data_IF_038027192456
#
_entry.id   IF_038027192456
#
_cell.length_a   1.000
_cell.length_b   1.000
_cell.length_c   1.000
_cell.angle_alpha   90.00
_cell.angle_beta   90.00
_cell.angle_gamma   90.00
#
_symmetry.space_group_name_H-M   'P 1'
#
loop_
_entity.id
_entity.type
_entity.pdbx_description
1 polymer ?
#
# COMPACT_ATOMS: atom_id res chain seq x y z
N UNK A 1 21.03 -29.87 3.37
CA UNK A 1 20.56 -29.86 5.20
C UNK A 1 20.34 -28.44 5.45
N UNK A 2 18.92 -28.39 4.68
CA UNK A 2 18.50 -26.83 5.39
C UNK A 2 18.00 -26.73 6.61
N UNK A 3 19.02 -25.64 7.69
CA UNK A 3 18.42 -25.65 8.49
C UNK A 3 16.85 -24.60 8.85
N UNK A 4 16.08 -25.26 9.58
CA UNK A 4 14.98 -24.56 9.72
C UNK A 4 15.34 -23.81 11.10
N UNK A 5 14.59 -22.50 10.97
CA UNK A 5 15.03 -21.87 12.24
C UNK A 5 13.36 -21.62 12.75
N UNK A 6 13.78 -21.37 14.22
CA UNK A 6 12.29 -21.76 14.73
C UNK A 6 11.22 -20.25 14.79
N UNK A 7 11.30 -19.54 13.87
CA UNK A 7 10.29 -18.33 13.64
C UNK A 7 9.02 -18.78 12.69
N UNK A 8 8.74 -19.84 12.04
CA UNK A 8 7.98 -20.31 11.03
C UNK A 8 7.53 -19.42 9.39
N UNK A 9 8.56 -18.23 9.51
CA UNK A 9 8.56 -17.54 8.45
C UNK A 9 9.60 -18.41 7.68
N UNK A 10 9.44 -18.79 6.53
CA UNK A 10 10.58 -18.62 5.23
C UNK A 10 11.46 -17.53 5.35
N UNK A 11 12.38 -17.24 5.05
CA UNK A 11 13.72 -16.71 5.04
C UNK A 11 13.26 -15.86 3.80
N UNK A 12 12.25 -14.66 3.89
CA UNK A 12 11.69 -13.89 2.48
C UNK A 12 13.03 -12.78 2.57
N UNK A 13 13.21 -12.04 1.89
CA UNK A 13 14.17 -11.32 1.74
C UNK A 13 13.13 -9.57 2.27
N UNK A 14 13.61 -9.49 3.33
CA UNK A 14 12.69 -7.94 3.44
C UNK A 14 13.63 -7.23 3.10
N UNK A 15 12.54 -5.94 1.95
CA UNK A 15 13.17 -4.75 1.72
C UNK A 15 12.96 -3.43 2.27
N UNK A 16 13.97 -2.69 2.71
CA UNK A 16 14.51 -1.54 3.69
C UNK A 16 14.07 -0.73 2.53
N UNK A 17 13.83 0.48 3.89
CA UNK A 17 13.88 1.41 3.37
C UNK A 17 15.22 2.33 2.94
N UNK A 18 15.86 2.76 1.83
CA UNK A 18 16.95 3.06 1.53
C UNK A 18 17.05 4.39 1.00
N UNK A 19 17.85 5.32 0.98
CA UNK A 19 18.59 6.05 -0.26
C UNK A 19 18.56 5.74 -1.61
N UNK A 20 18.73 4.31 -1.54
CA UNK A 20 19.28 3.74 -2.72
C UNK A 20 17.59 3.14 -3.33
N UNK A 21 16.55 3.09 -2.12
CA UNK A 21 15.52 3.13 -3.05
C UNK A 21 14.62 3.90 -3.35
N UNK A 22 15.25 5.00 -3.34
CA UNK A 22 14.01 6.15 -4.17
C UNK A 22 14.68 6.31 -5.99
N UNK A 23 13.82 6.63 -6.98
CA UNK A 23 14.13 6.47 -7.81
C UNK A 23 14.56 7.86 -8.71
N UNK A 24 15.81 8.43 -8.99
CA UNK A 24 16.30 9.62 -9.36
C UNK A 24 15.76 10.12 -10.45
N UNK A 25 15.37 11.57 -10.16
CA UNK A 25 14.85 12.27 -10.93
C UNK A 25 15.15 12.09 -12.99
N UNK A 26 14.31 11.48 -13.47
CA UNK A 26 14.20 11.98 -15.23
C UNK A 26 14.11 13.20 -15.41
N UNK A 27 14.66 13.47 -16.36
CA UNK A 27 14.35 14.74 -17.46
C UNK A 27 12.66 14.60 -18.33
N UNK A 28 12.42 15.65 -18.11
CA UNK A 28 10.95 15.38 -18.61
C UNK A 28 11.58 14.87 -20.38
N UNK A 29 11.92 15.67 -21.08
CA UNK A 29 12.30 14.95 -22.38
C UNK A 29 12.50 13.23 -22.48
N UNK A 30 13.39 13.19 -21.52
CA UNK A 30 13.43 11.19 -21.62
C UNK A 30 12.34 10.41 -21.53
N UNK A 31 11.12 11.49 -20.34
CA UNK A 31 9.67 10.68 -20.60
C UNK A 31 9.15 10.68 -21.98
N UNK A 32 9.10 11.66 -22.18
CA UNK A 32 8.41 12.44 -24.05
C UNK A 32 9.11 10.94 -24.59
N UNK A 33 10.42 10.57 -24.86
CA UNK A 33 11.14 9.92 -25.64
C UNK A 33 10.91 8.09 -25.09
N UNK A 34 10.50 8.11 -23.93
CA UNK A 34 10.10 6.79 -23.53
C UNK A 34 8.38 6.67 -23.75
N UNK A 35 7.64 7.48 -23.86
CA UNK A 35 6.25 7.47 -24.09
C UNK A 35 5.92 7.32 -25.95
N UNK A 36 6.90 7.70 -26.57
CA UNK A 36 6.94 7.41 -27.87
C UNK A 36 7.16 6.38 -28.52
N UNK A 37 8.51 6.18 -28.05
CA UNK A 37 9.46 4.64 -28.26
C UNK A 37 8.62 3.51 -27.84
N UNK A 38 8.06 3.53 -26.43
CA UNK A 38 7.30 2.61 -26.07
C UNK A 38 6.24 1.96 -26.58
N UNK A 39 5.24 3.28 -25.98
CA UNK A 39 3.88 2.78 -26.54
C UNK A 39 3.27 3.62 -27.97
N UNK A 40 4.17 4.15 -28.50
CA UNK A 40 3.78 4.77 -30.05
C UNK A 40 2.96 6.12 -29.59
N UNK A 41 2.86 6.80 -28.49
CA UNK A 41 2.21 7.77 -28.12
C UNK A 41 2.44 9.09 -28.16
N UNK A 42 2.17 10.53 -28.51
CA UNK A 42 2.84 11.80 -28.45
C UNK A 42 2.43 12.24 -27.19
N UNK A 43 3.22 12.53 -26.02
CA UNK A 43 2.93 13.02 -24.47
C UNK A 43 2.48 14.78 -25.21
N UNK A 44 1.23 15.07 -24.74
CA UNK A 44 0.40 16.50 -24.79
C UNK A 44 0.90 17.25 -23.55
N UNK A 45 0.61 16.29 -22.42
CA UNK A 45 1.05 17.31 -21.06
C UNK A 45 1.77 15.98 -20.14
N UNK A 46 2.71 16.74 -19.25
CA UNK A 46 3.04 15.11 -18.39
C UNK A 46 3.09 16.39 -16.66
N UNK A 47 3.40 15.87 -15.72
CA UNK A 47 3.09 16.34 -14.47
C UNK A 47 3.94 14.81 -13.75
N UNK A 48 4.41 15.04 -12.68
CA UNK A 48 5.18 14.54 -11.99
C UNK A 48 4.12 14.30 -10.80
N UNK A 49 3.71 13.01 -10.11
CA UNK A 49 2.79 12.74 -8.96
C UNK A 49 3.69 12.53 -7.97
N UNK A 50 2.91 12.65 -6.69
CA UNK A 50 4.10 12.32 -5.94
C UNK A 50 3.88 10.96 -5.82
N UNK A 51 5.18 10.20 -4.95
CA UNK A 51 5.48 8.98 -5.22
C UNK A 51 6.60 9.21 -4.10
N UNK A 52 6.57 8.31 -3.04
CA UNK A 52 8.22 7.54 -2.58
C UNK A 52 9.08 6.82 -3.36
N UNK A 53 9.27 5.80 -3.25
CA UNK A 53 9.82 4.89 -3.91
C UNK A 53 10.12 5.01 -5.50
N UNK A 54 9.42 4.99 -6.45
CA UNK A 54 9.37 5.00 -7.82
C UNK A 54 9.17 6.53 -7.91
N UNK A 55 9.28 6.80 -9.10
CA UNK A 55 8.72 8.19 -10.54
C UNK A 55 7.70 7.80 -11.28
N UNK A 56 6.47 8.26 -10.65
CA UNK A 56 5.03 8.52 -11.00
C UNK A 56 5.24 9.98 -11.83
N UNK A 57 4.60 9.60 -13.26
CA UNK A 57 4.02 10.88 -13.99
C UNK A 57 2.64 10.31 -14.54
N UNK A 58 1.61 11.34 -14.24
CA UNK A 58 0.45 11.52 -15.09
C UNK A 58 0.90 12.45 -16.92
N UNK A 59 0.57 11.92 -17.39
CA UNK A 59 0.42 12.00 -18.82
C UNK A 59 -1.12 12.13 -19.43
N UNK A 60 -1.21 13.23 -20.77
CA UNK A 60 -2.19 13.12 -21.85
C UNK A 60 -1.19 12.82 -22.72
N UNK A 61 -2.13 11.83 -23.98
CA UNK A 61 -1.15 11.71 -25.52
C UNK A 61 -2.44 11.97 -26.07
N UNK A 62 -2.16 12.48 -27.55
CA UNK A 62 -2.59 11.50 -28.61
C UNK A 62 -1.95 10.28 -29.33
N UNK A 63 -2.77 9.87 -30.15
CA UNK A 63 -2.35 9.06 -30.96
C UNK A 63 -1.51 9.80 -32.39
N UNK A 64 -0.44 9.06 -32.47
CA UNK A 64 0.28 9.45 -33.59
C UNK A 64 -0.24 9.03 -35.16
N UNK A 65 -1.26 7.87 -35.21
CA UNK A 65 -1.47 7.25 -36.46
C UNK A 65 -2.78 6.65 -36.59
N UNK A 66 -3.43 6.99 -35.39
CA UNK A 66 -5.14 6.79 -35.10
C UNK A 66 -4.79 4.95 -35.08
N UNK A 67 -3.76 3.85 -34.71
CA UNK A 67 -3.87 2.58 -34.45
C UNK A 67 -3.86 2.48 -32.78
N UNK A 68 -3.91 3.24 -31.75
CA UNK A 68 -4.25 3.17 -30.34
C UNK A 68 -5.28 3.64 -29.90
N UNK A 69 -6.21 3.00 -28.98
CA UNK A 69 -7.18 4.12 -28.20
C UNK A 69 -6.42 4.48 -27.10
N UNK A 70 -6.49 5.65 -27.16
CA UNK A 70 -6.38 7.45 -26.34
C UNK A 70 -7.37 6.77 -24.88
N UNK A 71 -6.58 6.18 -23.68
CA UNK A 71 -7.46 6.54 -22.53
C UNK A 71 -7.96 8.28 -22.12
N UNK A 72 -9.68 7.96 -22.13
CA UNK A 72 -10.07 9.38 -21.99
C UNK A 72 -9.26 9.95 -20.87
N UNK A 73 -8.86 9.71 -19.51
CA UNK A 73 -8.48 10.54 -18.56
C UNK A 73 -7.03 10.73 -18.58
N UNK A 74 -6.50 9.86 -19.45
CA UNK A 74 -4.73 9.77 -19.68
C UNK A 74 -3.87 8.20 -18.63
N UNK A 75 -3.12 8.63 -18.55
CA UNK A 75 -1.70 7.50 -18.04
C UNK A 75 -1.46 8.11 -16.72
N UNK A 76 -0.87 6.95 -16.12
CA UNK A 76 0.43 6.74 -15.36
C UNK A 76 1.23 6.83 -15.51
N UNK A 77 2.48 6.88 -16.56
CA UNK A 77 3.96 5.84 -16.63
C UNK A 77 4.13 6.42 -14.87
N UNK A 78 5.18 4.80 -14.52
CA UNK A 78 5.73 4.15 -14.06
C UNK A 78 6.85 4.34 -14.10
N UNK A 79 8.24 4.52 -13.47
CA UNK A 79 9.74 4.21 -13.44
C UNK A 79 9.88 3.67 -12.25
N UNK A 80 10.18 2.26 -12.03
CA UNK A 80 10.70 1.43 -10.93
C UNK A 80 11.78 2.18 -10.25
N UNK A 81 11.64 2.02 -8.71
CA UNK A 81 13.16 2.05 -8.31
C UNK A 81 14.12 1.11 -8.55
N UNK A 82 14.96 1.06 -9.04
CA UNK A 82 16.30 0.07 -9.21
C UNK A 82 16.58 -1.00 -8.57
N UNK A 83 16.15 -0.94 -7.09
CA UNK A 83 15.66 -2.29 -6.67
C UNK A 83 14.37 -3.31 -6.79
N UNK A 84 13.49 -2.76 -7.04
CA UNK A 84 12.59 -3.40 -7.31
C UNK A 84 12.63 -3.66 -9.25
N UNK A 85 13.06 -3.02 -10.05
CA UNK A 85 13.78 -3.11 -11.14
C UNK A 85 14.06 -4.30 -11.21
N UNK A 86 15.19 -5.28 -10.40
CA UNK A 86 15.38 -6.32 -10.48
C UNK A 86 14.61 -7.69 -10.09
N UNK A 87 13.77 -7.14 -9.45
CA UNK A 87 12.06 -8.21 -9.51
C UNK A 87 11.17 -8.04 -10.33
N UNK A 88 11.22 -8.39 -11.71
CA UNK A 88 9.87 -7.64 -12.52
C UNK A 88 8.91 -8.65 -12.53
N UNK A 89 8.98 -9.87 -11.50
CA UNK A 89 8.00 -11.00 -11.56
C UNK A 89 7.11 -10.16 -10.60
N UNK A 90 7.44 -9.40 -9.51
CA UNK A 90 6.74 -8.69 -8.68
C UNK A 90 5.82 -7.95 -9.51
N UNK A 91 6.06 -6.83 -10.53
CA UNK A 91 5.41 -6.00 -11.06
C UNK A 91 4.15 -7.36 -12.36
N UNK A 92 4.68 -8.04 -12.40
CA UNK A 92 3.85 -8.94 -13.15
C UNK A 92 2.56 -9.25 -12.29
N UNK A 93 3.02 -9.76 -10.86
CA UNK A 93 2.26 -9.84 -9.63
C UNK A 93 1.17 -8.81 -9.76
N UNK A 94 1.28 -7.44 -9.34
CA UNK A 94 0.69 -6.22 -9.68
C UNK A 94 -0.19 -5.99 -10.81
N UNK A 95 0.25 -6.20 -12.04
CA UNK A 95 -0.15 -5.91 -13.22
C UNK A 95 -1.35 -6.59 -13.45
N UNK A 96 -1.44 -8.60 -12.77
CA UNK A 96 -1.77 -9.40 -12.76
C UNK A 96 -3.34 -9.20 -12.00
N UNK A 97 -3.14 -8.91 -10.81
CA UNK A 97 -4.04 -8.03 -9.67
C UNK A 97 -5.05 -6.85 -9.80
N UNK A 98 -4.38 -6.19 -10.45
CA UNK A 98 -5.14 -4.56 -11.11
C UNK A 98 -6.54 -5.62 -12.41
N UNK A 99 -5.67 -6.13 -12.85
CA UNK A 99 -6.61 -6.92 -13.82
C UNK A 99 -7.69 -7.75 -13.76
N UNK A 100 -7.57 -8.54 -12.72
CA UNK A 100 -8.27 -9.20 -12.02
C UNK A 100 -9.68 -8.00 -11.19
N UNK A 101 -8.96 -7.07 -10.41
CA UNK A 101 -9.88 -6.05 -10.07
C UNK A 101 -10.59 -5.53 -11.27
N UNK A 102 -10.33 -4.77 -12.23
CA UNK A 102 -10.76 -4.68 -13.19
C UNK A 102 -11.81 -5.50 -13.72
N UNK A 103 -11.60 -6.76 -13.62
CA UNK A 103 -12.79 -7.56 -14.37
C UNK A 103 -13.64 -8.36 -13.80
N UNK A 104 -13.56 -8.06 -12.41
CA UNK A 104 -14.89 -7.78 -11.15
C UNK A 104 -15.47 -7.02 -11.37
N UNK A 105 -15.28 -5.81 -12.33
CA UNK A 105 -15.95 -4.81 -12.32
C UNK A 105 -16.02 -3.81 -11.64
N UNK A 106 -14.48 -3.53 -10.96
CA UNK A 106 -14.42 -2.90 -9.87
C UNK A 106 -13.46 -1.32 -10.87
N UNK A 107 -12.95 -0.43 -10.60
CA UNK A 107 -12.11 0.82 -11.31
C UNK A 107 -11.05 0.50 -10.45
N UNK A 108 -10.10 0.66 -11.44
CA UNK A 108 -8.50 0.79 -10.98
C UNK A 108 -7.64 0.44 -11.89
N UNK A 109 -6.35 1.27 -11.93
CA UNK A 109 -5.21 1.71 -12.83
C UNK A 109 -5.28 0.55 -13.77
N UNK A 110 -5.41 0.59 -14.54
CA UNK A 110 -5.05 -1.08 -15.77
C UNK A 110 -3.64 -0.76 -16.38
N UNK A 111 -3.03 -1.91 -16.77
CA UNK A 111 -1.38 -2.10 -17.51
C UNK A 111 -1.91 -1.65 -18.40
N UNK A 112 -1.08 -1.01 -19.04
CA UNK A 112 -1.02 -0.56 -20.78
C UNK A 112 0.07 -1.16 -21.36
N UNK A 113 -0.51 -2.20 -22.68
CA UNK A 113 0.36 -3.05 -23.32
C UNK A 113 1.69 -1.98 -24.25
N UNK A 114 2.73 -2.08 -24.04
CA UNK A 114 3.81 -1.35 -25.26
C UNK A 114 3.83 -1.72 -26.56
N UNK A 115 4.67 -1.22 -27.61
CA UNK A 115 4.93 -1.74 -29.11
C UNK A 115 5.04 -3.00 -29.03
N UNK A 116 5.64 -3.63 -28.38
CA UNK A 116 6.19 -5.06 -28.00
C UNK A 116 5.06 -6.29 -27.33
N UNK A 117 3.95 -5.48 -26.94
CA UNK A 117 3.16 -6.33 -26.05
C UNK A 117 3.33 -7.13 -25.11
N UNK A 118 4.35 -6.12 -24.27
CA UNK A 118 4.72 -6.46 -23.19
C UNK A 118 4.03 -5.28 -22.03
N UNK A 119 3.96 -5.27 -21.21
CA UNK A 119 3.38 -4.67 -19.73
C UNK A 119 4.56 -3.17 -19.26
N UNK A 120 5.76 -4.16 -19.77
CA UNK A 120 6.93 -3.44 -19.19
C UNK A 120 7.88 -3.55 -20.21
N UNK A 121 9.06 -2.31 -19.69
CA UNK A 121 9.73 -2.44 -20.71
C UNK A 121 11.68 -2.20 -19.64
N UNK A 122 12.55 -2.88 -19.40
CA UNK A 122 14.04 -2.79 -18.73
C UNK A 122 14.15 -1.27 -19.16
N UNK A 123 15.03 -0.25 -18.90
CA UNK A 123 15.03 0.50 -19.50
C UNK A 123 16.61 1.11 -19.09
N UNK A 124 17.93 1.67 -19.61
CA UNK A 124 18.81 2.25 -19.28
C UNK A 124 18.94 3.62 -18.81
N UNK A 125 18.51 4.01 -18.04
CA UNK A 125 18.43 5.69 -17.58
C UNK A 125 19.30 6.07 -16.99
N UNK A 126 20.13 7.23 -17.29
CA UNK A 126 21.02 8.47 -16.78
C UNK A 126 20.70 8.84 -15.68
N UNK A 127 21.02 9.01 -14.15
CA UNK A 127 21.24 9.77 -13.53
C UNK A 127 21.52 10.62 -13.43
N UNK A 128 21.10 11.84 -12.35
CA UNK A 128 21.78 13.45 -12.38
C UNK A 128 22.93 13.41 -11.99
N UNK A 129 24.10 12.09 -11.47
CA UNK A 129 25.08 12.16 -11.35
C UNK A 129 26.03 11.39 -12.27
N UNK A 130 25.34 10.95 -13.92
CA UNK A 130 25.73 10.40 -14.82
C UNK A 130 26.12 8.84 -14.86
N UNK A 131 25.86 8.52 -13.87
CA UNK A 131 25.65 6.97 -13.94
C UNK A 131 24.11 6.14 -14.62
N UNK A 132 25.07 5.12 -15.17
CA UNK A 132 23.57 4.95 -15.95
C UNK A 132 22.84 3.37 -14.75
N UNK A 133 21.53 3.43 -14.83
CA UNK A 133 20.66 2.32 -14.14
C UNK A 133 20.16 1.84 -14.63
N UNK A 134 19.60 0.35 -14.62
CA UNK A 134 18.41 -0.59 -15.60
C UNK A 134 17.16 -0.21 -14.61
N UNK A 135 16.16 0.30 -15.01
CA UNK A 135 14.85 0.56 -14.38
C UNK A 135 13.77 0.06 -14.99
N UNK A 136 13.04 -0.73 -14.44
CA UNK A 136 11.86 -0.96 -15.38
C UNK A 136 11.02 0.46 -15.68
N UNK A 137 10.19 -0.06 -16.17
CA UNK A 137 9.19 1.33 -16.96
C UNK A 137 7.73 0.76 -17.13
N UNK A 138 6.66 1.16 -16.75
CA UNK A 138 5.24 0.56 -17.23
C UNK A 138 4.61 1.86 -17.07
N UNK A 139 3.31 1.58 -17.45
CA UNK A 139 2.37 2.39 -17.57
C UNK A 139 0.95 1.64 -17.16
N UNK A 140 0.68 2.56 -16.67
CA UNK A 140 -1.24 2.59 -16.71
C UNK A 140 -2.28 3.25 -16.83
N UNK A 141 -3.45 3.00 -16.82
CA UNK A 141 -4.83 4.19 -16.37
C UNK A 141 -4.85 5.18 -15.76
N UNK A 142 -5.19 6.23 -16.19
CA UNK A 142 -5.06 7.20 -14.90
C UNK A 142 -6.72 7.13 -14.12
N UNK A 143 -6.92 7.07 -12.92
CA UNK A 143 -8.09 7.56 -12.50
C UNK A 143 -8.67 8.90 -12.25
N UNK A 144 -9.31 9.30 -12.84
CA UNK A 144 -9.79 10.52 -12.54
C UNK A 144 -10.74 10.54 -10.97
N UNK A 145 -10.71 11.47 -10.06
CA UNK A 145 -11.27 12.21 -8.90
C UNK A 145 -10.14 12.92 -7.99
N UNK A 146 -10.65 12.75 -6.97
CA UNK A 146 -9.59 13.56 -6.01
C UNK A 146 -9.27 12.38 -4.85
N UNK A 147 -8.19 12.67 -4.39
CA UNK A 147 -7.32 11.69 -3.17
C UNK A 147 -8.19 11.86 -2.29
N UNK A 148 -8.41 10.84 -1.42
CA UNK A 148 -9.06 11.13 -0.47
C UNK A 148 -8.26 11.25 0.90
N UNK A 149 -6.83 11.59 0.71
CA UNK A 149 -5.64 12.46 1.75
C UNK A 149 -6.37 14.43 1.64
N UNK A 150 -7.01 15.05 0.80
CA UNK A 150 -7.67 16.20 0.66
C UNK A 150 -8.84 16.16 0.87
N UNK A 151 -9.73 15.36 1.39
CA UNK A 151 -11.02 14.84 1.65
C UNK A 151 -11.06 14.84 3.18
N UNK A 152 -11.69 15.12 4.03
CA UNK A 152 -12.00 15.05 5.49
C UNK A 152 -12.86 14.00 5.75
N UNK A 153 -12.38 13.25 6.47
CA UNK A 153 -13.23 11.22 6.71
C UNK A 153 -14.41 11.98 7.57
N UNK A 154 -15.24 11.33 7.08
CA UNK A 154 -16.48 11.63 8.05
C UNK A 154 -17.05 9.99 8.36
N UNK A 155 -17.76 9.73 9.03
CA UNK A 155 -18.65 8.63 9.40
C UNK A 155 -19.25 8.03 8.26
N UNK A 156 -19.76 8.38 7.55
CA UNK A 156 -20.68 7.80 6.08
C UNK A 156 -19.32 7.91 5.26
N UNK A 157 -18.49 8.44 4.88
CA UNK A 157 -17.14 7.99 3.65
C UNK A 157 -16.47 6.45 4.79
N UNK A 158 -16.28 6.95 5.72
CA UNK A 158 -15.54 5.68 6.30
C UNK A 158 -16.28 4.27 6.13
N UNK A 159 -17.90 4.44 6.15
CA UNK A 159 -18.78 3.34 5.63
C UNK A 159 -18.20 3.01 4.46
N UNK A 160 -17.97 4.09 3.46
CA UNK A 160 -18.39 3.69 1.88
C UNK A 160 -16.80 2.86 1.88
N UNK A 161 -16.16 2.96 2.60
CA UNK A 161 -14.44 2.29 2.52
C UNK A 161 -14.72 1.46 3.02
N UNK A 162 -15.73 0.69 4.09
CA UNK A 162 -15.71 -0.74 4.41
C UNK A 162 -16.16 -1.24 3.20
N UNK A 163 -17.00 -0.62 3.12
CA UNK A 163 -17.94 -1.18 1.71
C UNK A 163 -17.06 -1.59 0.45
N UNK A 164 -16.22 -0.48 0.06
CA UNK A 164 -15.22 -0.87 -1.02
C UNK A 164 -14.32 -1.94 -0.85
N UNK A 165 -13.45 -2.03 0.19
CA UNK A 165 -12.83 -3.04 0.99
C UNK A 165 -13.56 -4.71 0.78
N UNK A 166 -14.42 -4.62 1.24
CA UNK A 166 -15.43 -5.75 1.08
C UNK A 166 -15.73 -6.28 -0.36
N UNK A 167 -15.63 -5.13 -1.28
CA UNK A 167 -15.66 -5.89 -2.84
C UNK A 167 -14.62 -6.92 -3.13
N UNK A 168 -13.01 -5.42 -2.53
CA UNK A 168 -11.93 -5.62 -3.36
C UNK A 168 -11.39 -7.03 -2.63
N UNK A 169 -11.91 -7.02 -1.84
CA UNK A 169 -11.60 -8.98 -1.08
C UNK A 169 -12.45 -9.58 -1.76
N UNK A 170 -13.50 -9.66 -1.99
CA UNK A 170 -14.45 -9.94 -2.97
C UNK A 170 -13.70 -10.58 -4.57
N UNK A 171 -13.31 -9.49 -5.00
CA UNK A 171 -12.66 -9.45 -6.72
C UNK A 171 -11.20 -10.14 -6.27
N UNK A 172 -10.60 -10.47 -5.15
CA UNK A 172 -9.58 -11.03 -5.00
C UNK A 172 -9.15 -12.48 -4.58
N UNK A 173 -10.35 -12.61 -4.38
CA UNK A 173 -11.02 -14.35 -3.55
C UNK A 173 -10.36 -15.14 -4.83
N UNK A 174 -9.25 -16.24 -4.09
CA UNK A 174 -8.67 -17.16 -4.76
C UNK A 174 -7.79 -16.78 -6.46
N UNK A 175 -7.18 -15.24 -5.94
CA UNK A 175 -6.42 -15.00 -6.78
C UNK A 175 -5.13 -15.22 -6.22
N UNK A 176 -4.22 -15.79 -7.10
CA UNK A 176 -2.76 -16.05 -6.62
C UNK A 176 -1.70 -15.37 -8.12
N UNK A 177 -0.56 -15.40 -7.52
CA UNK A 177 0.41 -15.25 -8.66
C UNK A 177 1.67 -15.48 -8.24
N UNK A 178 2.75 -16.05 -8.55
CA UNK A 178 4.12 -16.50 -8.28
C UNK A 178 4.74 -14.97 -7.64
N UNK A 179 4.87 -14.13 -8.28
CA UNK A 179 5.52 -12.90 -7.86
C UNK A 179 5.59 -12.30 -6.63
N UNK A 180 4.54 -12.62 -5.68
CA UNK A 180 3.98 -12.94 -4.55
C UNK A 180 4.38 -13.35 -3.68
N UNK A 181 5.26 -14.70 -3.84
CA UNK A 181 5.90 -15.49 -2.80
C UNK A 181 7.01 -15.10 -2.49
N UNK A 182 7.55 -14.22 -2.91
CA UNK A 182 9.17 -14.05 -2.20
C UNK A 182 9.75 -12.43 -2.06
N UNK A 183 8.16 -12.05 -2.05
CA UNK A 183 7.72 -10.19 -1.84
C UNK A 183 7.93 -10.06 -0.48
N UNK A 184 8.29 -9.15 0.13
CA UNK A 184 8.06 -8.44 1.68
C UNK A 184 8.72 -7.42 1.27
N UNK A 185 8.11 -6.43 2.11
CA UNK A 185 8.67 -5.20 2.81
C UNK A 185 8.96 -4.58 4.06
N UNK A 186 9.27 -4.05 4.56
CA UNK A 186 9.28 -3.53 6.29
C UNK A 186 8.45 -3.28 6.28
N UNK A 187 7.19 -3.00 5.67
CA UNK A 187 6.06 -1.93 5.70
C UNK A 187 4.84 -3.10 6.29
N UNK A 188 4.71 -4.62 5.86
CA UNK A 188 3.85 -5.26 6.28
C UNK A 188 3.85 -5.96 7.29
N UNK A 189 2.51 -5.96 7.72
CA UNK A 189 2.42 -6.63 9.27
C UNK A 189 3.31 -7.66 9.55
N UNK A 190 3.19 -8.82 8.85
CA UNK A 190 4.19 -10.05 9.20
C UNK A 190 5.32 -9.21 9.65
N UNK A 191 6.31 -8.71 9.77
CA UNK A 191 7.93 -7.88 9.83
C UNK A 191 7.35 -6.81 11.08
N UNK A 192 6.47 -7.16 11.84
CA UNK A 192 6.48 -6.50 13.30
C UNK A 192 7.59 -6.71 14.06
N UNK A 193 8.35 -8.37 14.16
CA UNK A 193 8.91 -8.14 15.24
C UNK A 193 10.63 -7.83 14.73
N UNK A 194 10.95 -7.51 13.09
CA UNK A 194 11.96 -6.67 12.41
C UNK A 194 11.99 -5.33 13.17
N UNK A 195 11.02 -4.70 13.62
CA UNK A 195 11.19 -3.09 14.05
C UNK A 195 11.79 -2.94 15.04
N UNK A 196 12.35 -4.28 16.19
CA UNK A 196 13.18 -4.19 17.22
C UNK A 196 14.61 -3.67 16.58
N UNK A 197 14.89 -3.87 15.16
CA UNK A 197 16.13 -3.29 14.90
C UNK A 197 15.98 -1.81 14.60
N UNK A 198 15.28 -0.88 14.40
CA UNK A 198 14.99 0.07 14.53
C UNK A 198 14.76 1.11 15.51
N UNK A 199 14.79 0.46 16.54
CA UNK A 199 14.46 0.98 17.87
C UNK A 199 15.32 2.34 18.74
N UNK A 200 16.51 1.87 18.05
CA UNK A 200 17.53 2.73 18.46
C UNK A 200 17.26 4.54 17.51
N UNK A 201 16.40 4.31 16.95
CA UNK A 201 16.23 5.76 16.03
C UNK A 201 14.64 6.36 16.67
N UNK A 202 13.59 5.52 17.39
CA UNK A 202 12.93 6.51 18.40
C UNK A 202 13.17 6.86 19.63
N UNK A 203 12.66 8.17 19.64
CA UNK A 203 12.85 9.24 20.57
C UNK A 203 12.03 8.82 22.05
N UNK A 204 12.26 8.78 23.10
CA UNK A 204 11.67 9.08 24.24
C UNK A 204 11.48 7.17 25.04
N UNK A 205 11.23 7.39 25.95
CA UNK A 205 11.19 5.88 27.03
C UNK A 205 10.30 4.83 27.08
N UNK A 206 9.11 6.17 27.22
CA UNK A 206 7.70 5.82 27.29
C UNK A 206 7.02 5.21 25.58
N UNK A 207 7.53 6.16 24.88
CA UNK A 207 7.16 5.05 22.84
C UNK A 207 8.21 4.22 23.19
N UNK A 208 8.98 4.05 23.27
CA UNK A 208 9.98 2.97 23.35
C UNK A 208 9.02 1.45 23.91
N UNK A 209 8.98 1.80 24.86
CA UNK A 209 7.99 0.11 25.95
C UNK A 209 6.95 0.10 25.41
N UNK A 210 6.17 1.70 24.60
CA UNK A 210 4.89 0.81 23.73
C UNK A 210 4.83 0.22 23.02
N UNK A 211 5.73 0.34 21.67
CA UNK A 211 5.88 0.10 20.60
C UNK A 211 6.87 -1.22 20.91
N UNK A 212 7.68 -1.31 22.08
CA UNK A 212 8.13 -2.98 22.32
C UNK A 212 6.82 -3.57 22.80
N UNK A 213 6.11 -2.99 23.70
CA UNK A 213 4.86 -4.13 23.87
C UNK A 213 4.08 -4.27 22.98
N UNK A 214 3.90 -3.80 22.17
CA UNK A 214 3.01 -4.39 20.72
C UNK A 214 4.06 -5.01 19.83
N UNK A 215 5.35 -4.88 19.92
CA UNK A 215 5.62 -6.24 19.35
C UNK A 215 5.74 -7.36 19.76
N UNK A 216 5.69 -7.45 21.43
CA UNK A 216 5.33 -8.38 21.98
C UNK A 216 4.20 -9.30 21.99
N UNK A 217 3.28 -8.69 22.15
CA UNK A 217 1.74 -9.06 21.64
C UNK A 217 1.84 -9.67 20.33
N UNK A 218 2.69 -9.03 19.63
CA UNK A 218 2.13 -9.38 18.26
C UNK A 218 3.09 -10.93 18.10
N UNK A 219 4.28 -11.06 18.85
CA UNK A 219 4.98 -12.40 18.76
C UNK A 219 4.15 -13.68 19.58
N UNK A 220 3.44 -13.20 20.55
CA UNK A 220 2.64 -14.04 21.42
C UNK A 220 1.27 -14.51 21.29
N UNK A 221 0.89 -13.36 20.63
CA UNK A 221 -0.56 -13.67 20.16
C UNK A 221 -1.23 -13.54 18.53
N UNK A 222 -0.58 -13.54 17.45
CA UNK A 222 -0.57 -13.28 16.58
C UNK A 222 0.46 -14.71 15.68
N UNK A 223 1.65 -14.53 15.87
CA UNK A 223 2.35 -15.86 15.08
C UNK A 223 1.88 -16.87 15.75
N UNK A 224 1.77 -17.41 16.76
CA UNK A 224 1.00 -19.05 16.85
C UNK A 224 -0.34 -19.56 16.42
N UNK A 225 -0.93 -18.17 15.87
CA UNK A 225 -2.51 -18.65 15.09
C UNK A 225 -2.18 -17.98 13.51
N UNK A 226 -0.73 -17.76 12.95
CA UNK A 226 -0.74 -17.42 11.69
C UNK A 226 -1.57 -18.85 10.59
N UNK A 227 -1.30 -19.77 11.24
CA UNK A 227 -1.40 -20.79 10.37
C UNK A 227 -3.08 -21.02 10.36
N UNK A 228 -3.45 -20.83 11.14
CA UNK A 228 -4.90 -20.78 10.98
C UNK A 228 -5.70 -19.04 10.53
N UNK A 229 -5.06 -18.13 10.32
CA UNK A 229 -5.86 -17.30 9.58
C UNK A 229 -5.88 -17.57 8.35
N UNK A 230 -6.80 -17.04 7.58
CA UNK A 230 -7.08 -17.04 6.15
C UNK A 230 -6.30 -16.18 5.40
N UNK A 231 -5.26 -16.78 4.62
CA UNK A 231 -4.26 -16.33 3.74
C UNK A 231 -5.12 -16.06 1.90
N UNK A 232 -4.31 -15.11 1.27
CA UNK A 232 -4.36 -14.45 0.57
C UNK A 232 -3.55 -13.44 -0.40
N UNK A 233 -3.70 -12.79 -1.66
CA UNK A 233 -3.14 -11.53 -1.93
C UNK A 233 -4.40 -10.27 -1.03
N UNK A 234 -3.08 -9.38 -0.61
CA UNK A 234 -3.86 -8.17 -0.21
C UNK A 234 -3.27 -7.09 -0.89
N UNK A 235 -4.06 -5.86 -1.02
CA UNK A 235 -3.26 -4.88 -1.19
C UNK A 235 -2.26 -4.22 -0.21
N UNK A 236 -2.46 -4.01 0.76
CA UNK A 236 -1.19 -4.10 1.83
C UNK A 236 -0.96 -2.21 2.38
N UNK A 237 -1.61 -1.43 1.62
CA UNK A 237 -1.35 -0.03 1.47
C UNK A 237 -2.74 0.60 0.74
N UNK A 238 -3.32 0.44 1.93
CA UNK A 238 -5.23 0.85 1.70
C UNK A 238 -4.97 1.92 2.62
N UNK A 239 -4.44 2.96 2.39
CA UNK A 239 -4.67 4.19 3.16
C UNK A 239 -5.31 5.65 2.13
N UNK A 240 -5.28 7.08 2.92
CA UNK A 240 -6.23 7.79 1.95
C UNK A 240 -5.20 8.49 0.86
N UNK A 241 -3.87 8.23 0.89
CA UNK A 241 -3.05 8.96 -0.10
C UNK A 241 -3.37 7.61 -1.55
N UNK A 242 -4.02 6.66 -1.29
CA UNK A 242 -4.10 5.68 -2.46
C UNK A 242 -5.56 5.24 -2.85
N UNK A 243 -6.84 6.33 -1.94
CA UNK A 243 -7.61 6.35 -2.66
C UNK A 243 -7.99 7.56 -3.23
N UNK A 244 -8.94 7.18 -4.42
CA UNK A 244 -9.37 7.83 -5.47
C UNK A 244 -10.87 8.14 -5.55
N UNK A 245 -11.61 9.45 -5.16
CA UNK A 245 -12.77 9.53 -4.64
C UNK A 245 -13.35 10.19 -5.70
N UNK A 246 -14.89 9.82 -5.55
CA UNK A 246 -15.49 10.44 -6.94
C UNK A 246 -16.43 11.50 -6.52
N UNK A 247 -16.21 12.86 -6.26
CA UNK A 247 -17.07 14.03 -6.08
C UNK A 247 -18.13 14.03 -7.11
N UNK A 248 -18.15 13.57 -8.04
CA UNK A 248 -19.39 13.70 -8.76
C UNK A 248 -20.57 12.88 -8.27
N UNK A 249 -20.75 11.64 -7.52
CA UNK A 249 -21.24 11.10 -6.81
C UNK A 249 -22.23 11.48 -5.84
N UNK A 250 -23.42 11.36 -5.41
CA UNK A 250 -24.05 12.01 -4.21
C UNK A 250 -23.19 11.62 -3.02
N UNK A 251 -23.12 10.61 -2.94
CA UNK A 251 -22.91 9.93 -1.72
C UNK A 251 -21.39 10.50 -1.24
N UNK A 252 -20.55 10.67 -2.22
CA UNK A 252 -18.76 11.27 -2.42
C UNK A 252 -18.20 9.51 -1.98
N UNK A 253 -18.55 8.44 -3.54
CA UNK A 253 -18.41 7.00 -3.05
C UNK A 253 -16.66 6.64 -3.38
N UNK A 254 -16.25 6.04 -2.88
CA UNK A 254 -14.99 5.42 -3.44
C UNK A 254 -14.89 5.11 -5.22
N UNK A 255 -14.44 5.97 -5.80
CA UNK A 255 -13.52 5.81 -7.39
C UNK A 255 -12.88 4.49 -7.48
N UNK A 256 -11.65 4.28 -7.22
CA UNK A 256 -10.63 3.27 -7.07
C UNK A 256 -9.59 3.21 -6.07
N UNK A 257 -9.07 2.27 -5.29
CA UNK A 257 -7.98 2.16 -4.75
C UNK A 257 -6.91 1.93 -5.96
N UNK A 258 -5.24 2.43 -6.04
CA UNK A 258 -4.71 2.46 -6.73
C UNK A 258 -2.94 2.18 -5.99
N UNK A 259 -2.11 1.89 -6.66
CA UNK A 259 -0.75 1.79 -6.28
C UNK A 259 -0.62 0.33 -5.48
N UNK A 260 -0.41 -0.22 -6.00
CA UNK A 260 -0.22 -2.01 -5.62
C UNK A 260 1.23 -2.37 -5.61
N UNK A 261 2.09 -1.21 -5.37
CA UNK A 261 3.62 -1.63 -4.66
C UNK A 261 3.47 -2.00 -3.29
N UNK A 262 3.00 -2.12 -2.59
CA UNK A 262 3.09 -2.90 -1.54
C UNK A 262 1.99 -4.24 -1.45
N UNK A 263 1.15 -4.42 -2.39
CA UNK A 263 0.56 -5.74 -2.16
C UNK A 263 1.62 -7.76 -2.30
N UNK A 264 0.46 -8.32 -1.51
CA UNK A 264 1.65 -9.30 -0.67
C UNK A 264 0.86 -10.20 -0.44
N UNK A 265 1.12 -11.42 -0.75
CA UNK A 265 0.93 -12.53 -0.33
C UNK A 265 0.79 -12.81 1.28
N UNK A 266 -0.40 -12.88 2.26
CA UNK A 266 -0.90 -12.04 3.20
C UNK A 266 -1.92 -12.86 3.99
N UNK A 267 -2.46 -12.32 5.13
CA UNK A 267 -3.10 -12.88 5.79
C UNK A 267 -4.82 -11.68 5.83
N UNK A 268 -5.87 -11.61 5.50
CA UNK A 268 -6.41 -11.13 4.85
C UNK A 268 -7.41 -10.43 5.86
N UNK A 269 -7.22 -10.26 7.52
CA UNK A 269 -7.67 -9.41 8.14
C UNK A 269 -6.60 -8.54 8.29
N UNK A 270 -5.06 -8.73 7.75
CA UNK A 270 -4.03 -7.39 7.28
C UNK A 270 -4.64 -6.42 6.85
N UNK A 271 -4.78 -6.93 5.31
CA UNK A 271 -5.51 -5.79 4.68
C UNK A 271 -6.35 -4.33 5.50
N UNK A 272 -7.72 -5.18 6.19
CA UNK A 272 -8.59 -4.45 7.63
C UNK A 272 -7.42 -3.82 8.23
N UNK A 273 -6.68 -4.43 8.84
CA UNK A 273 -6.16 -3.57 10.05
C UNK A 273 -5.00 -2.46 9.41
N UNK A 274 -4.47 -2.81 8.02
CA UNK A 274 -3.70 -1.62 7.41
C UNK A 274 -5.05 0.01 7.44
N UNK A 275 -5.97 -0.68 6.74
CA UNK A 275 -6.69 0.48 6.43
C UNK A 275 -7.33 1.38 8.09
N UNK A 276 -7.30 0.46 8.84
CA UNK A 276 -8.21 1.10 9.99
C UNK A 276 -7.30 1.64 10.77
N UNK A 277 -5.79 0.70 10.91
CA UNK A 277 -4.75 2.15 11.43
C UNK A 277 -4.32 3.53 10.53
N UNK A 278 -4.82 3.50 9.12
CA UNK A 278 -4.16 4.74 8.25
C UNK A 278 -5.57 5.49 8.47
N UNK A 279 -6.84 5.25 8.91
CA UNK A 279 -7.58 6.04 9.04
C UNK A 279 -8.25 6.23 10.66
N UNK A 280 -7.32 5.60 11.56
CA UNK A 280 -7.09 5.88 12.77
C UNK A 280 -6.08 7.34 12.64
N UNK A 281 -4.76 6.83 12.25
CA UNK A 281 -3.51 8.01 11.83
C UNK A 281 -4.10 9.26 11.26
N UNK A 282 -5.06 9.22 10.21
CA UNK A 282 -5.09 10.38 9.46
C UNK A 282 -6.59 11.43 10.03
N UNK A 283 -7.15 10.66 10.75
CA UNK A 283 -8.80 10.96 11.19
C UNK A 283 -8.81 11.78 12.41
N UNK A 284 -9.88 12.56 12.58
CA UNK A 284 -9.92 12.86 14.56
C UNK A 284 -11.09 12.42 14.70
N UNK A 285 -11.39 11.41 13.81
CA UNK A 285 -12.84 10.16 14.38
C UNK A 285 -13.26 9.95 15.57
N UNK A 286 -13.79 9.44 16.07
CA UNK A 286 -13.91 8.39 17.53
C UNK A 286 -13.36 6.84 16.78
N UNK A 287 -12.68 6.39 17.24
CA UNK A 287 -11.93 5.00 17.41
C UNK A 287 -12.94 3.88 17.13
N UNK A 288 -13.55 3.75 17.99
CA UNK A 288 -14.48 2.87 17.75
C UNK A 288 -16.08 3.11 16.86
N UNK A 289 -15.93 4.12 16.35
CA UNK A 289 -16.62 4.54 15.07
C UNK A 289 -15.92 4.52 14.30
N UNK A 290 -14.65 4.88 13.73
CA UNK A 290 -13.97 3.98 12.40
C UNK A 290 -14.18 2.43 12.50
N UNK A 291 -13.79 1.93 13.65
CA UNK A 291 -14.11 0.22 14.01
C UNK A 291 -15.52 -0.45 13.04
N UNK A 292 -16.63 0.48 13.82
CA UNK A 292 -17.60 -0.01 13.43
C UNK A 292 -18.14 0.36 12.11
N UNK A 293 -17.79 1.20 11.30
CA UNK A 293 -18.27 1.80 10.10
C UNK A 293 -17.01 1.26 8.66
N UNK A 294 -15.85 0.67 9.31
CA UNK A 294 -15.51 -0.02 8.31
C UNK A 294 -15.55 -1.55 8.83
N UNK A 295 -15.84 -1.98 10.00
CA UNK A 295 -16.14 -3.42 9.70
C UNK A 295 -17.18 -3.83 9.90
N UNK A 296 -18.78 -3.00 10.25
CA UNK A 296 -20.39 -3.64 9.96
C UNK A 296 -20.38 -4.11 8.77
N UNK A 297 -20.24 -3.19 7.23
CA UNK A 297 -20.41 -3.78 6.17
C UNK A 297 -19.15 -5.12 5.57
N UNK A 298 -17.98 -4.83 5.81
CA UNK A 298 -17.49 -6.13 5.79
C UNK A 298 -17.49 -7.33 6.12
N UNK A 299 -18.25 -7.52 7.51
CA UNK A 299 -18.07 -8.84 8.16
C UNK A 299 -19.65 -9.25 7.74
N UNK A 300 -20.90 -8.41 7.07
CA UNK A 300 -22.14 -8.92 6.55
C UNK A 300 -22.02 -9.99 5.70
N UNK A 301 -20.46 -9.78 4.94
CA UNK A 301 -20.26 -10.29 3.48
C UNK A 301 -18.88 -11.31 3.79
N UNK A 302 -18.44 -11.02 4.57
CA UNK A 302 -17.15 -12.05 5.25
C UNK A 302 -16.82 -11.80 6.45
N UNK A 303 -17.88 -12.36 7.52
CA UNK A 303 -17.66 -12.93 9.38
C UNK A 303 -16.23 -13.18 9.45
N UNK A 304 -15.69 -12.96 10.32
CA UNK A 304 -14.36 -12.73 10.92
C UNK A 304 -14.36 -14.16 11.56
N UNK A 305 -13.49 -14.65 11.22
CA UNK A 305 -13.18 -16.37 12.25
C UNK A 305 -13.03 -15.75 13.48
N UNK A 306 -13.16 -16.71 14.46
CA UNK A 306 -12.96 -16.70 16.10
C UNK A 306 -11.11 -16.22 16.12
N UNK A 307 -10.29 -16.62 15.62
CA UNK A 307 -9.21 -16.47 15.38
C UNK A 307 -8.79 -14.88 14.53
N UNK A 308 -9.45 -14.73 14.14
CA UNK A 308 -9.07 -13.49 12.72
C UNK A 308 -9.46 -12.06 13.68
N UNK A 309 -11.03 -12.01 14.37
CA UNK A 309 -11.38 -11.51 15.64
C UNK A 309 -10.26 -11.37 16.82
N UNK A 310 -9.92 -12.56 17.10
CA UNK A 310 -8.91 -12.23 18.49
C UNK A 310 -7.16 -11.60 17.87
N UNK A 311 -6.95 -11.88 16.57
CA UNK A 311 -5.95 -10.71 16.20
C UNK A 311 -6.11 -9.58 15.76
N UNK A 312 -7.29 -9.41 15.48
CA UNK A 312 -7.56 -7.26 15.21
C UNK A 312 -6.64 -6.63 15.64
N UNK A 313 -6.93 -6.59 17.21
CA UNK A 313 -6.20 -5.58 17.91
C UNK A 313 -5.04 -5.14 17.56
N UNK A 314 -4.24 -6.46 17.94
CA UNK A 314 -2.89 -6.47 17.83
C UNK A 314 -2.77 -5.91 16.02
N UNK A 315 -2.96 -6.47 15.76
CA UNK A 315 -2.35 -6.61 14.03
C UNK A 315 -2.46 -4.92 13.79
N UNK A 316 -3.99 -3.98 14.30
CA UNK A 316 -3.53 -2.77 13.77
C UNK A 316 -2.94 -1.80 14.66
N UNK A 317 -2.66 -2.52 15.49
CA UNK A 317 -1.68 -2.11 16.68
C UNK A 317 -0.31 -2.06 16.38
N UNK A 318 0.00 -3.51 15.71
CA UNK A 318 1.23 -3.34 14.99
C UNK A 318 1.62 -2.31 13.85
N UNK A 319 0.53 -2.15 12.27
CA UNK A 319 0.49 -1.48 11.84
C UNK A 319 0.78 0.11 11.88
N UNK A 320 0.35 0.87 13.13
CA UNK A 320 0.61 2.29 13.77
C UNK A 320 1.40 1.49 14.46
N UNK A 321 2.53 1.04 14.67
CA UNK A 321 3.76 0.57 15.43
C UNK A 321 4.98 0.53 14.15
N UNK A 322 4.85 -0.03 12.97
CA UNK A 322 5.02 -0.09 11.45
C UNK A 322 5.33 1.89 11.77
N UNK A 323 4.05 1.96 11.17
CA UNK A 323 3.99 3.41 10.79
C UNK A 323 4.90 4.86 11.37
N UNK A 324 4.87 4.56 13.29
CA UNK A 324 5.39 5.26 14.35
C UNK A 324 7.45 4.97 13.86
N UNK A 325 7.37 3.84 14.02
CA UNK A 325 8.64 3.33 14.29
C UNK A 325 9.87 3.51 12.74
N UNK A 326 9.19 3.65 11.35
CA UNK A 326 9.96 3.81 10.09
C UNK A 326 9.75 5.38 9.98
N UNK A 327 8.42 6.39 10.53
CA UNK A 327 8.77 7.69 10.23
C UNK A 327 10.31 8.37 11.22
N UNK A 328 10.10 7.68 12.44
CA UNK A 328 11.69 8.11 13.51
C UNK A 328 12.76 7.59 12.83
N UNK A 329 12.48 6.16 12.48
CA UNK A 329 13.85 6.15 11.35
C UNK A 329 13.79 7.04 10.18
N UNK A 330 12.99 7.22 9.05
CA UNK A 330 13.73 8.28 8.36
C UNK A 330 13.80 9.57 8.97
N UNK A 331 13.39 10.32 9.85
CA UNK A 331 13.49 11.24 10.50
C UNK A 331 15.35 11.15 10.54
N UNK A 332 15.44 10.07 11.13
CA UNK A 332 17.12 10.01 11.41
C UNK A 332 17.72 9.83 10.20
N UNK A 333 17.47 9.40 9.32
CA UNK A 333 17.96 9.91 7.93
C UNK A 333 17.83 10.75 7.48
N UNK A 334 16.64 11.74 7.36
CA UNK A 334 16.86 12.84 6.25
C UNK A 334 16.86 13.81 7.20
N UNK A 335 16.18 14.23 8.64
CA UNK A 335 16.04 15.18 9.31
C UNK A 335 15.30 16.27 8.80
N UNK A 336 13.96 15.66 8.55
CA UNK A 336 13.09 16.68 8.10
C UNK A 336 11.75 16.91 9.11
N UNK A 337 11.70 18.14 9.29
CA UNK A 337 10.45 18.29 10.19
C UNK A 337 9.43 17.74 10.08
N UNK A 338 9.01 17.21 8.98
CA UNK A 338 8.03 16.42 8.98
C UNK A 338 7.61 15.43 9.59
N UNK A 339 8.28 14.09 8.89
CA UNK A 339 8.68 13.37 9.90
C UNK A 339 8.51 12.89 11.53
N UNK A 340 9.15 14.38 11.83
CA UNK A 340 8.95 14.16 13.26
C UNK A 340 7.86 14.40 13.97
N UNK A 341 6.63 15.22 13.29
CA UNK A 341 5.06 15.35 13.62
C UNK A 341 4.71 14.11 13.35
N UNK A 342 4.76 13.66 11.90
CA UNK A 342 4.23 12.07 11.70
C UNK A 342 4.58 11.47 12.97
N UNK A 343 5.55 11.43 12.88
CA UNK A 343 5.59 10.57 14.85
C UNK A 343 5.41 10.65 15.92
N UNK A 344 4.68 12.25 16.25
CA UNK A 344 4.49 12.16 17.39
C UNK A 344 2.91 11.86 17.40
N UNK A 345 2.06 12.02 16.59
CA UNK A 345 1.05 11.86 15.73
C UNK A 345 0.76 10.22 16.10
N UNK A 346 1.49 9.54 15.45
CA UNK A 346 1.99 7.60 15.31
C UNK A 346 1.26 7.08 16.38
N UNK A 347 2.38 8.13 17.53
CA UNK A 347 2.89 7.70 18.68
C UNK A 347 1.06 7.82 19.74
N UNK A 348 0.92 9.12 19.71
CA UNK A 348 -0.47 9.37 20.21
C UNK A 348 -1.34 8.30 19.91
N UNK A 349 -2.07 7.99 18.61
CA UNK A 349 -2.75 7.43 17.78
C UNK A 349 -2.86 6.43 18.60
N UNK A 350 -1.51 5.04 18.54
CA UNK A 350 -1.81 3.73 18.88
C UNK A 350 -1.91 4.22 20.68
N UNK A 351 -1.43 5.19 21.23
CA UNK A 351 -1.79 4.97 22.42
C UNK A 351 -2.93 5.16 22.87
N UNK A 352 -3.83 5.77 22.55
CA UNK A 352 -4.85 6.23 22.17
C UNK A 352 -5.64 4.79 22.13
N UNK A 353 -5.54 4.08 20.64
CA UNK A 353 -6.15 3.11 20.62
C UNK A 353 -5.75 1.93 21.32
N UNK A 354 -4.98 0.92 21.52
CA UNK A 354 -4.09 0.25 22.65
C UNK A 354 -4.73 0.54 23.73
N UNK A 355 -5.33 1.53 24.76
CA UNK A 355 -6.10 1.46 25.64
C UNK A 355 -7.20 1.09 25.34
N UNK A 356 -7.78 0.88 24.34
CA UNK A 356 -9.39 0.05 24.30
C UNK A 356 -9.47 -0.55 24.50
N UNK A 357 -10.75 -1.04 25.42
CA UNK A 357 -10.73 -2.97 25.73
C UNK A 357 -10.92 -3.76 24.36
N UNK A 358 -10.26 -5.29 24.48
CA UNK A 358 -10.83 -5.90 23.17
C UNK A 358 -12.17 -5.99 22.61
N UNK A 359 -12.49 -6.53 23.95
CA UNK A 359 -14.52 -6.51 24.05
C UNK A 359 -15.06 -4.99 23.48
N UNK A 360 -14.73 -4.12 23.90
CA UNK A 360 -15.18 -2.76 23.01
C UNK A 360 -15.12 -2.76 21.53
N UNK A 361 -13.86 -3.26 21.04
CA UNK A 361 -13.69 -3.73 19.48
C UNK A 361 -14.80 -4.14 19.16
N UNK A 362 -14.74 -5.79 19.85
CA UNK A 362 -15.61 -7.10 19.29
C UNK A 362 -17.19 -6.28 19.15
N UNK A 363 -17.48 -5.35 20.41
CA UNK A 363 -19.05 -5.22 19.89
C UNK A 363 -19.16 -4.17 19.05
N UNK A 364 -17.97 -3.53 18.32
CA UNK A 364 -18.37 -2.76 16.85
C UNK A 364 -18.80 -3.61 15.67
N UNK A 365 -18.65 -4.80 15.36
CA UNK A 365 -19.12 -5.71 14.08
C UNK A 365 -20.20 -7.00 14.55
N UNK A 366 -20.16 -7.18 15.99
CA UNK A 366 -20.42 -8.40 16.87
C UNK A 366 -22.17 -8.75 16.74
N UNK A 367 -22.67 -7.31 16.15
CA UNK A 367 -24.00 -7.06 16.65
C UNK A 367 -24.95 -7.16 15.13
#
# INVERSE_FOLDING_TARGET
>A
MTEINKDGVENRTVLMPSEATKARNVPKEKIYELVFRLFGMTVLSSRKVDSWDDQNFYITCKDTDNTIQISPHGYTLKIVNAVDSKVPAFIDAQHAMAKRISESGLTCPVPVKNLKSSYKSLEELSTENGNVELRLVHMVTFIPGEVLADIPLTPSIVRHLGGYMTKLRGALQGFYHAGYEDHQTIYNIECTPKLMEFMESVTGCEKKELYTEVIRAYESEIVPKYDSLTKGVIHGDITAKNIIMNKNSPDCNVAAVIDFGDSVNSVHVFDLAVAIAAFIYESKLDVLEILENVLSPYTKVFPLTAEESSVLKVAIAARLTIIGVMVEYMYSLKKEAYFLEEGKNAYKRLKEFWEIPVDEINKTYMQ
#
